data_IF_312127971644
#
_entry.id   IF_312127971644
#
_cell.length_a   1.000
_cell.length_b   1.000
_cell.length_c   1.000
_cell.angle_alpha   90.00
_cell.angle_beta   90.00
_cell.angle_gamma   90.00
#
_symmetry.space_group_name_H-M   'P 1'
#
loop_
_entity.id
_entity.type
_entity.pdbx_description
1 polymer ?
#
# COMPACT_ATOMS: atom_id res chain seq x y z
N UNK A 1 -10.52 -29.89 34.52
CA UNK A 1 -10.59 -28.94 33.52
C UNK A 1 -9.77 -27.88 33.75
N UNK A 2 -9.00 -27.63 34.05
CA UNK A 2 -7.74 -26.64 34.69
C UNK A 2 -6.95 -27.12 33.78
N UNK A 3 -6.39 -28.32 32.91
CA UNK A 3 -5.50 -28.92 31.95
C UNK A 3 -5.73 -28.84 31.11
N UNK A 4 -7.15 -28.39 30.52
CA UNK A 4 -7.88 -27.99 29.30
C UNK A 4 -7.60 -26.21 29.14
N UNK A 5 -7.85 -25.83 30.39
CA UNK A 5 -7.92 -24.27 29.90
C UNK A 5 -6.23 -23.81 29.58
N UNK A 6 -5.66 -24.06 30.39
CA UNK A 6 -3.85 -24.41 30.12
C UNK A 6 -3.68 -24.60 29.16
N UNK A 7 -3.88 -25.64 28.29
CA UNK A 7 -3.70 -25.68 26.95
C UNK A 7 -4.44 -24.39 26.06
N UNK A 8 -5.75 -24.34 26.26
CA UNK A 8 -6.38 -23.52 25.68
C UNK A 8 -5.45 -22.40 25.09
N UNK A 9 -5.15 -21.56 26.41
CA UNK A 9 -4.37 -20.48 26.71
C UNK A 9 -3.14 -20.51 25.76
N UNK A 10 -2.39 -21.40 26.43
CA UNK A 10 -1.00 -21.79 25.40
C UNK A 10 -0.97 -21.92 24.01
N UNK A 11 -2.37 -22.33 23.65
CA UNK A 11 -2.65 -22.77 22.36
C UNK A 11 -2.76 -20.90 21.64
N UNK A 12 -3.46 -20.52 22.39
CA UNK A 12 -3.81 -19.09 22.20
C UNK A 12 -2.71 -18.02 22.22
N UNK A 13 -1.76 -17.81 23.04
CA UNK A 13 -0.66 -17.31 22.77
C UNK A 13 0.40 -17.89 22.08
N UNK A 14 0.84 -18.88 21.26
CA UNK A 14 1.48 -19.37 20.31
C UNK A 14 1.06 -18.57 19.05
N UNK A 15 -0.91 -18.85 19.22
CA UNK A 15 -1.10 -18.30 17.97
C UNK A 15 -1.21 -16.93 17.71
N UNK A 16 -0.68 -15.98 18.77
CA UNK A 16 -0.72 -14.52 18.56
C UNK A 16 0.66 -14.06 18.53
N UNK A 17 1.40 -14.85 19.03
CA UNK A 17 2.89 -14.75 18.64
C UNK A 17 3.44 -14.97 17.68
N UNK A 18 2.78 -16.54 16.69
CA UNK A 18 3.01 -16.77 15.74
C UNK A 18 2.64 -15.53 14.34
N UNK A 19 1.65 -14.81 15.05
CA UNK A 19 1.20 -13.78 13.86
C UNK A 19 2.04 -12.21 14.21
N UNK A 20 2.27 -12.14 15.23
CA UNK A 20 3.13 -11.07 15.80
C UNK A 20 4.65 -11.14 14.89
N UNK A 21 5.62 -12.61 15.05
CA UNK A 21 6.67 -13.14 14.14
C UNK A 21 6.24 -12.90 12.71
N UNK A 22 5.48 -13.23 12.35
CA UNK A 22 4.75 -12.70 10.36
C UNK A 22 4.58 -11.35 10.15
N UNK A 23 4.06 -10.36 11.44
CA UNK A 23 3.97 -9.03 10.80
C UNK A 23 5.07 -8.17 11.04
N UNK A 24 6.02 -8.51 11.83
CA UNK A 24 7.48 -8.09 12.15
C UNK A 24 8.41 -8.55 11.16
N UNK A 25 8.51 -9.78 10.56
CA UNK A 25 8.96 -10.40 9.45
C UNK A 25 8.61 -9.77 8.45
N UNK A 26 7.20 -9.27 7.72
CA UNK A 26 6.63 -8.65 6.35
C UNK A 26 6.92 -7.26 6.87
N UNK A 27 7.63 -6.60 7.88
CA UNK A 27 8.00 -5.68 7.98
C UNK A 27 9.21 -5.35 7.87
N UNK A 28 10.13 -6.34 7.83
CA UNK A 28 11.36 -6.47 7.71
C UNK A 28 11.91 -6.49 6.42
N UNK A 29 10.89 -7.49 5.55
CA UNK A 29 11.41 -7.26 4.33
C UNK A 29 10.77 -6.63 3.07
N UNK A 30 9.94 -5.26 3.65
CA UNK A 30 9.32 -4.23 2.03
C UNK A 30 10.75 -4.41 0.97
N UNK A 31 10.20 -4.47 0.42
CA UNK A 31 10.65 -4.26 -1.02
C UNK A 31 10.33 -2.70 -1.50
N UNK A 32 11.31 -1.69 -1.37
CA UNK A 32 11.23 -0.43 -1.66
C UNK A 32 12.01 -0.05 -3.12
N UNK A 33 12.13 -0.93 -4.08
CA UNK A 33 12.64 -0.44 -5.19
C UNK A 33 13.88 -1.33 -5.47
N UNK A 34 14.37 -1.65 -6.92
CA UNK A 34 16.02 -1.85 -7.13
C UNK A 34 17.05 -1.30 -5.90
N UNK A 35 16.99 0.08 -6.04
CA UNK A 35 17.85 0.96 -5.70
C UNK A 35 17.02 1.48 -4.05
N UNK A 36 16.06 1.16 -3.51
CA UNK A 36 15.74 2.05 -2.59
C UNK A 36 14.77 3.10 -3.19
N UNK A 37 14.50 3.07 -4.35
CA UNK A 37 13.62 4.47 -4.50
C UNK A 37 12.43 5.08 -4.12
N UNK A 38 11.40 4.39 -3.44
CA UNK A 38 10.28 4.23 -2.92
C UNK A 38 10.86 3.87 -1.18
N UNK A 39 11.97 3.92 -0.28
CA UNK A 39 12.24 4.03 0.75
C UNK A 39 11.50 5.36 1.29
N UNK A 40 11.88 6.43 0.95
CA UNK A 40 11.80 7.47 1.67
C UNK A 40 10.03 8.04 1.59
N UNK A 41 9.20 7.12 1.08
CA UNK A 41 8.18 7.41 1.54
C UNK A 41 7.22 6.37 2.64
N UNK A 42 7.89 5.48 3.04
CA UNK A 42 7.95 4.62 4.02
C UNK A 42 7.86 6.03 5.06
N UNK A 43 6.26 5.71 6.32
CA UNK A 43 5.99 6.59 7.22
C UNK A 43 5.57 8.00 7.06
N UNK A 44 5.67 8.38 5.74
CA UNK A 44 5.04 9.64 5.07
C UNK A 44 3.30 8.95 4.77
N UNK A 45 2.23 9.73 4.92
CA UNK A 45 1.12 9.83 4.81
C UNK A 45 1.00 10.64 4.02
N UNK A 46 -0.49 10.56 2.52
CA UNK A 46 -0.63 11.66 1.95
C UNK A 46 -2.41 11.68 1.63
N UNK A 47 -2.75 12.59 1.59
CA UNK A 47 -4.17 12.91 1.73
C UNK A 47 -4.69 12.84 0.88
N UNK A 48 -6.18 12.94 0.27
CA UNK A 48 -7.29 12.84 -0.68
C UNK A 48 -8.67 13.19 0.01
N UNK A 49 -9.04 14.43 -0.71
CA UNK A 49 -10.21 14.65 -0.07
C UNK A 49 -11.27 15.23 -1.44
N UNK A 50 -12.24 14.02 -1.43
CA UNK A 50 -13.90 14.40 -2.09
C UNK A 50 -15.18 15.13 -1.47
N UNK A 51 -15.98 15.19 -1.97
CA UNK A 51 -16.98 15.58 -1.58
C UNK A 51 -17.99 14.73 0.02
N UNK A 52 -17.80 13.62 0.26
CA UNK A 52 -17.65 12.57 1.41
C UNK A 52 -16.79 12.33 2.36
N UNK A 53 -15.57 11.81 1.27
CA UNK A 53 -14.36 11.39 1.93
C UNK A 53 -12.85 12.19 2.39
N UNK A 54 -12.44 11.81 3.32
CA UNK A 54 -10.83 12.05 3.33
C UNK A 54 -10.22 10.70 3.22
N UNK A 55 -9.30 10.23 2.16
CA UNK A 55 -8.20 9.45 2.06
C UNK A 55 -7.35 9.75 2.58
N UNK A 56 -6.62 8.32 2.74
CA UNK A 56 -5.42 8.63 3.17
C UNK A 56 -4.48 7.59 2.97
N UNK A 57 -3.30 7.54 2.25
CA UNK A 57 -2.38 6.76 2.17
C UNK A 57 -1.16 6.87 2.45
N UNK A 58 -0.16 5.66 3.15
CA UNK A 58 0.50 5.58 3.75
C UNK A 58 1.47 4.48 2.90
N UNK A 59 2.38 4.99 1.66
CA UNK A 59 3.10 4.01 1.59
C UNK A 59 4.25 2.88 2.51
N UNK A 60 3.46 1.06 2.03
CA UNK A 60 4.17 0.15 2.54
C UNK A 60 3.30 0.23 4.12
N UNK A 61 2.28 0.79 4.19
CA UNK A 61 1.69 0.40 5.60
C UNK A 61 0.31 0.35 5.19
N UNK A 62 -0.73 1.42 5.12
CA UNK A 62 -1.58 0.84 4.53
C UNK A 62 -2.66 2.07 4.32
N UNK A 63 -4.14 1.88 3.56
CA UNK A 63 -5.02 2.51 2.92
C UNK A 63 -6.13 2.99 4.18
N UNK A 64 -6.40 4.23 4.00
CA UNK A 64 -7.93 4.44 5.08
C UNK A 64 -8.65 5.23 4.61
N UNK A 65 -9.97 5.42 4.64
CA UNK A 65 -11.12 6.53 4.17
C UNK A 65 -11.82 7.12 5.78
N UNK A 66 -12.05 8.16 5.78
CA UNK A 66 -12.62 8.91 6.91
C UNK A 66 -13.94 9.55 6.22
N UNK A 67 -15.11 9.12 6.90
CA UNK A 67 -16.34 10.21 6.19
C UNK A 67 -16.10 11.40 6.95
N UNK A 68 -16.50 12.33 5.91
CA UNK A 68 -16.57 14.11 6.65
C UNK A 68 -17.31 14.15 7.72
N UNK A 69 -18.85 13.69 7.67
CA UNK A 69 -19.85 13.65 8.28
C UNK A 69 -19.77 13.44 9.41
N UNK A 70 -19.11 11.89 9.85
CA UNK A 70 -19.50 11.15 11.18
C UNK A 70 -17.69 11.06 11.81
N UNK A 71 -16.77 11.23 10.82
CA UNK A 71 -15.61 11.09 11.19
C UNK A 71 -15.03 9.93 11.77
N UNK A 72 -15.84 8.71 11.28
CA UNK A 72 -15.31 7.29 11.20
C UNK A 72 -14.64 6.97 10.22
N UNK A 73 -13.32 6.36 10.91
CA UNK A 73 -12.21 5.84 9.66
C UNK A 73 -12.94 4.16 9.40
N UNK A 74 -12.39 3.88 8.07
CA UNK A 74 -12.60 2.51 7.50
C UNK A 74 -11.60 2.11 6.77
N UNK A 75 -10.73 1.26 7.36
CA UNK A 75 -9.37 0.67 6.46
C UNK A 75 -9.65 0.09 5.46
N UNK A 76 -9.34 0.51 4.32
CA UNK A 76 -9.12 -0.04 2.80
C UNK A 76 -8.00 -0.88 2.22
N UNK A 77 -6.94 -1.21 3.23
CA UNK A 77 -6.27 -2.59 3.00
C UNK A 77 -4.87 -2.01 3.84
N UNK A 78 -3.96 -3.03 3.81
CA UNK A 78 -3.41 -3.19 4.51
C UNK A 78 -2.00 -3.16 3.53
N UNK A 79 -0.53 -2.99 3.18
CA UNK A 79 0.43 -3.09 2.32
C UNK A 79 0.49 -4.99 2.44
N UNK A 80 0.25 -5.40 1.10
CA UNK A 80 1.16 -6.61 0.83
C UNK A 80 1.99 -6.75 -0.16
N UNK A 81 2.31 -6.28 -0.86
CA UNK A 81 2.94 -6.72 -1.90
C UNK A 81 3.18 -5.63 -2.86
N UNK A 82 4.06 -5.50 -4.32
CA UNK A 82 4.07 -5.20 -5.59
C UNK A 82 3.53 -6.24 -5.91
N UNK A 83 2.54 -5.96 -7.39
CA UNK A 83 1.54 -6.88 -7.85
C UNK A 83 2.24 -6.58 -9.79
N UNK A 84 3.18 -5.68 -10.04
CA UNK A 84 3.28 -6.00 -11.29
C UNK A 84 4.25 -6.43 -12.18
N UNK A 85 4.61 -6.76 -13.24
CA UNK A 85 5.62 -7.70 -13.88
C UNK A 85 6.49 -7.02 -14.57
N UNK A 86 7.48 -7.81 -14.10
CA UNK A 86 8.55 -7.61 -15.28
C UNK A 86 9.24 -5.92 -15.11
N UNK A 87 9.60 -5.14 -16.31
CA UNK A 87 10.11 -4.35 -16.15
C UNK A 87 8.70 -2.82 -15.40
N UNK A 88 7.83 -3.42 -14.98
CA UNK A 88 6.58 -2.68 -14.88
C UNK A 88 6.41 -3.29 -13.04
N UNK A 89 7.29 -4.30 -12.32
CA UNK A 89 7.12 -4.18 -11.49
C UNK A 89 6.92 -3.41 -10.35
N UNK A 90 7.54 -1.79 -10.35
CA UNK A 90 7.18 -1.28 -9.25
C UNK A 90 6.25 -0.06 -9.66
N UNK A 91 5.07 -0.61 -10.46
CA UNK A 91 3.88 0.55 -11.03
C UNK A 91 2.95 0.19 -10.08
N UNK A 92 2.54 -0.85 -9.71
CA UNK A 92 1.78 -1.40 -9.18
C UNK A 92 2.01 -2.05 -6.93
N UNK A 93 0.75 -0.85 -6.21
CA UNK A 93 1.11 -2.00 -4.75
C UNK A 93 -0.21 -3.00 -4.68
N UNK A 94 -0.14 -3.28 -3.83
CA UNK A 94 -1.44 -3.90 -3.40
C UNK A 94 -1.83 -4.08 -2.12
N UNK A 95 -2.78 -3.63 -1.68
CA UNK A 95 -3.17 -3.16 0.07
C UNK A 95 -4.56 -4.23 0.41
N UNK A 96 -4.11 -5.06 1.16
CA UNK A 96 -5.09 -6.15 1.58
C UNK A 96 -5.66 -6.16 2.74
N UNK A 97 -6.47 -7.37 2.91
CA UNK A 97 -7.34 -7.39 4.59
C UNK A 97 -7.90 -5.89 5.20
N UNK A 98 -8.27 -4.74 4.30
CA UNK A 98 -9.05 -4.27 5.08
C UNK A 98 -10.54 -4.15 5.92
N UNK A 99 -11.33 -3.44 6.68
CA UNK A 99 -12.27 -3.47 6.90
C UNK A 99 -13.24 -4.09 6.02
N UNK A 100 -13.83 -5.59 6.97
CA UNK A 100 -15.14 -6.31 6.30
C UNK A 100 -16.14 -5.11 5.62
N UNK A 101 -16.28 -6.01 4.47
CA UNK A 101 -17.50 -4.86 3.45
C UNK A 101 -18.56 -5.80 4.05
N UNK A 102 -20.13 -5.50 4.11
CA UNK A 102 -21.35 -6.09 4.09
C UNK A 102 -21.92 -6.54 2.74
N UNK A 103 -21.32 -7.89 2.98
CA UNK A 103 -21.99 -8.67 1.49
C UNK A 103 -21.03 -8.20 0.29
N UNK A 104 -19.82 -8.35 0.85
CA UNK A 104 -18.45 -7.77 -0.22
C UNK A 104 -17.13 -8.76 0.52
N UNK A 105 -15.91 -8.93 -0.40
CA UNK A 105 -15.20 -9.25 0.51
C UNK A 105 -14.70 -8.02 1.31
N UNK A 106 -13.47 -8.33 1.63
CA UNK A 106 -12.34 -7.28 2.86
C UNK A 106 -12.23 -6.42 2.16
N UNK A 107 -12.33 -5.34 2.64
CA UNK A 107 -11.66 -4.24 1.01
C UNK A 107 -10.33 -4.37 1.06
N UNK A 108 -9.84 -3.73 -0.48
CA UNK A 108 -8.86 -4.19 -1.34
C UNK A 108 -8.59 -2.98 -1.75
N UNK A 109 -7.16 -2.07 -1.84
CA UNK A 109 -7.09 -1.23 -2.61
C UNK A 109 -5.70 -1.34 -3.36
N UNK A 110 -5.69 -0.93 -4.59
CA UNK A 110 -4.54 -1.38 -5.47
C UNK A 110 -4.13 0.30 -5.88
N UNK A 111 -3.07 0.66 -5.52
CA UNK A 111 -2.23 1.69 -5.76
C UNK A 111 -1.42 1.59 -7.48
N UNK A 112 -1.85 2.52 -8.52
CA UNK A 112 -1.12 2.30 -9.39
C UNK A 112 -0.18 3.83 -9.14
N UNK A 113 0.94 3.34 -9.24
CA UNK A 113 2.21 4.56 -9.26
C UNK A 113 2.64 5.08 -10.64
N UNK A 114 2.73 6.38 -10.29
CA UNK A 114 3.14 7.61 -11.70
C UNK A 114 3.99 8.23 -11.49
N UNK A 115 5.15 8.39 -12.29
CA UNK A 115 6.07 9.29 -12.62
C UNK A 115 5.38 10.86 -12.49
N UNK A 116 5.57 11.49 -11.36
CA UNK A 116 5.30 12.63 -11.03
C UNK A 116 6.28 14.04 -10.03
N UNK A 117 6.34 14.93 -9.96
CA UNK A 117 7.16 16.03 -9.58
C UNK A 117 7.06 16.11 -8.03
N UNK A 118 5.82 15.42 -7.57
CA UNK A 118 5.23 15.54 -6.14
C UNK A 118 4.92 14.32 -5.90
N UNK A 119 4.64 13.87 -4.33
CA UNK A 119 4.25 12.69 -3.48
C UNK A 119 2.77 13.32 -3.35
N UNK A 120 1.91 12.88 -4.09
CA UNK A 120 0.31 13.03 -3.97
C UNK A 120 -0.53 11.92 -4.58
N UNK A 121 -1.56 11.70 -4.06
CA UNK A 121 -2.53 11.18 -4.59
C UNK A 121 -3.31 11.97 -5.25
N UNK A 122 -3.46 11.79 -6.77
CA UNK A 122 -4.04 12.41 -8.12
C UNK A 122 -5.61 11.76 -8.15
N UNK A 123 -6.31 10.97 -7.60
CA UNK A 123 -7.21 10.02 -7.87
C UNK A 123 -7.94 9.14 -6.95
N UNK A 124 -8.50 8.81 -6.20
CA UNK A 124 -9.63 7.58 -5.81
C UNK A 124 -10.51 7.01 -6.35
N UNK A 125 -11.18 6.01 -6.92
CA UNK A 125 -12.09 5.41 -7.57
C UNK A 125 -12.17 4.22 -6.98
N UNK A 126 -13.76 3.92 -6.50
CA UNK A 126 -14.22 2.30 -6.15
C UNK A 126 -15.06 2.00 -7.54
N UNK A 127 -14.31 1.03 -8.10
CA UNK A 127 -14.84 0.64 -9.53
C UNK A 127 -15.57 -0.26 -9.15
N UNK A 128 -15.69 -1.17 -8.21
CA UNK A 128 -16.57 -2.60 -7.75
C UNK A 128 -16.38 -1.95 -6.30
N UNK A 129 -17.86 -2.28 -6.09
CA UNK A 129 -17.86 -2.25 -4.19
C UNK A 129 -16.73 -3.16 -3.23
N UNK A 130 -16.42 -2.46 -2.37
CA UNK A 130 -15.42 -2.49 -1.32
C UNK A 130 -13.78 -2.40 -2.38
N UNK A 131 -13.61 -2.44 -3.51
CA UNK A 131 -12.68 -2.38 -3.99
C UNK A 131 -12.24 -1.46 -4.59
N UNK A 132 -10.63 -0.24 -4.12
CA UNK A 132 -10.65 0.77 -4.72
C UNK A 132 -9.32 1.20 -5.29
N UNK A 133 -9.26 1.66 -5.91
CA UNK A 133 -7.51 2.49 -7.00
C UNK A 133 -7.55 3.55 -7.14
N UNK A 134 -6.57 3.79 -6.44
CA UNK A 134 -5.73 5.26 -6.37
C UNK A 134 -4.59 5.32 -7.18
N UNK A 135 -4.43 6.46 -7.74
CA UNK A 135 -3.27 6.89 -8.76
C UNK A 135 -2.61 7.60 -8.18
N UNK A 136 -1.42 7.50 -7.41
CA UNK A 136 -0.47 7.86 -6.91
C UNK A 136 0.66 8.67 -7.74
N UNK A 137 1.04 9.88 -7.62
CA UNK A 137 1.84 10.35 -8.07
C UNK A 137 3.15 10.70 -7.03
N UNK A 138 4.48 10.12 -7.63
CA UNK A 138 5.97 10.12 -6.92
C UNK A 138 7.05 10.57 -8.11
N UNK A 139 7.97 11.28 -7.69
CA UNK A 139 9.25 11.07 -8.01
C UNK A 139 9.86 10.16 -8.11
N UNK A 140 9.65 8.77 -7.38
CA UNK A 140 10.07 7.81 -6.96
C UNK A 140 10.58 6.61 -8.29
N UNK A 141 8.86 7.04 -8.73
CA UNK A 141 8.35 5.78 -9.71
C UNK A 141 8.49 6.90 -10.79
N UNK A 142 9.56 7.77 -10.92
CA UNK A 142 10.14 8.26 -12.50
C UNK A 142 11.10 7.39 -12.57
N UNK A 143 11.41 6.64 -13.44
CA UNK A 143 13.09 5.64 -14.14
C UNK A 143 13.89 6.82 -14.23
N UNK A 144 14.87 7.02 -13.22
CA UNK A 144 15.79 7.66 -13.59
C UNK A 144 16.48 7.33 -15.08
N UNK A 145 16.16 7.88 -15.67
CA UNK A 145 16.34 8.13 -17.39
C UNK A 145 17.91 7.49 -17.40
N UNK A 146 17.93 6.78 -17.38
CA UNK A 146 19.69 6.37 -17.90
C UNK A 146 19.91 7.47 -19.18
N UNK A 147 19.90 8.26 -18.88
CA UNK A 147 20.17 8.95 -20.20
C UNK A 147 21.29 8.13 -21.00
N UNK A 148 20.97 7.34 -21.77
CA UNK A 148 21.62 6.88 -22.94
C UNK A 148 22.26 8.32 -23.76
N UNK A 149 23.66 8.39 -22.67
CA UNK A 149 24.52 9.68 -23.55
C UNK A 149 24.96 9.40 -24.90
N UNK A 150 23.70 9.31 -25.55
CA UNK A 150 24.05 9.44 -27.33
C UNK A 150 24.32 10.81 -27.50
N UNK A 151 25.49 11.75 -26.98
CA UNK A 151 26.47 11.97 -27.20
C UNK A 151 27.99 11.63 -28.50
N UNK A 152 26.63 11.21 -29.71
CA UNK A 152 27.74 10.90 -31.00
C UNK A 152 26.35 10.69 -31.90
N UNK A 153 26.17 12.18 -32.33
CA UNK A 153 26.54 12.36 -34.44
C UNK A 153 26.52 13.77 -34.60
N UNK A 154 26.56 14.89 -34.46
CA UNK A 154 27.06 15.27 -35.39
C UNK A 154 28.46 15.22 -35.95
N UNK A 155 27.95 14.85 -37.20
CA UNK A 155 29.57 14.49 -38.09
C UNK A 155 28.13 15.26 -39.40
N UNK A 156 29.34 16.11 -40.03
CA UNK A 156 29.18 17.20 -41.35
C UNK A 156 27.80 17.50 -42.29
#
# INVERSE_FOLDING_TARGET
NEARNAYSEAEQKVREIENEIRDIQDQTSKDYGLNEEYAALDGECFTFEDREYLYTFCPFERASQKQRSSGHETNLGSYEQWIGEGDKKYQKQKYAHGTACWNGPQRLTIVDFKCGLENAIKSVAEPNRCEYNYVFETPAACDGVVADDTRQRDEL
#
